data_IF_287162282062
#
_entry.id   IF_287162282062
#
_cell.length_a   1.000
_cell.length_b   1.000
_cell.length_c   1.000
_cell.angle_alpha   90.00
_cell.angle_beta   90.00
_cell.angle_gamma   90.00
#
_symmetry.space_group_name_H-M   'P 1'
#
loop_
_entity.id
_entity.type
_entity.pdbx_description
1 polymer ?
#
# COMPACT_ATOMS: atom_id res chain seq x y z
N UNK A 1 -15.19 -16.92 -2.98
CA UNK A 1 -14.52 -15.66 -1.77
C UNK A 1 -16.01 -15.84 -0.95
N UNK A 2 -16.00 -16.07 0.94
CA UNK A 2 -17.01 -16.11 1.49
C UNK A 2 -16.61 -14.37 1.87
N UNK A 3 -15.39 -14.00 2.39
CA UNK A 3 -15.39 -13.03 3.78
C UNK A 3 -15.41 -11.73 2.70
N UNK A 4 -14.57 -11.49 1.16
CA UNK A 4 -14.97 -10.66 0.52
C UNK A 4 -16.21 -9.90 -0.29
N UNK A 5 -17.08 -11.39 -0.55
CA UNK A 5 -17.69 -11.51 -1.26
C UNK A 5 -19.40 -10.83 -0.83
N UNK A 6 -19.27 -11.07 1.44
CA UNK A 6 -20.10 -10.61 2.21
C UNK A 6 -19.96 -9.09 2.35
N UNK A 7 -18.59 -8.98 2.25
CA UNK A 7 -18.24 -7.10 2.49
C UNK A 7 -19.04 -6.31 1.83
N UNK A 8 -19.30 -6.56 0.47
CA UNK A 8 -19.85 -6.37 -0.95
C UNK A 8 -20.84 -6.52 -1.10
N UNK A 9 -21.78 -6.61 -0.03
CA UNK A 9 -23.21 -6.66 -0.28
C UNK A 9 -23.87 -8.28 -1.43
N UNK A 10 -22.86 -9.55 -1.66
CA UNK A 10 -23.39 -10.58 -1.89
C UNK A 10 -23.57 -10.38 -3.47
N UNK A 11 -22.21 -9.28 -4.51
CA UNK A 11 -22.43 -9.41 -5.70
C UNK A 11 -21.16 -10.20 -6.48
N UNK A 12 -22.47 -10.80 -6.94
CA UNK A 12 -21.73 -12.71 -7.66
C UNK A 12 -21.52 -12.35 -8.94
N UNK A 13 -20.17 -12.44 -9.61
CA UNK A 13 -20.56 -12.53 -10.95
C UNK A 13 -20.49 -13.67 -12.03
N UNK A 14 -20.05 -14.36 -11.05
CA UNK A 14 -20.06 -15.79 -11.76
C UNK A 14 -21.18 -16.19 -12.02
N UNK A 15 -22.47 -16.16 -12.08
CA UNK A 15 -23.90 -16.46 -12.63
C UNK A 15 -23.79 -15.93 -13.74
N UNK A 16 -23.05 -14.99 -14.34
CA UNK A 16 -22.97 -14.13 -15.74
C UNK A 16 -22.47 -15.24 -16.60
N UNK A 17 -23.17 -15.57 -17.73
CA UNK A 17 -22.68 -17.15 -18.80
C UNK A 17 -23.55 -16.38 -19.81
N UNK A 18 -22.60 -16.57 -20.84
CA UNK A 18 -23.45 -16.69 -22.50
C UNK A 18 -23.85 -18.06 -22.49
N UNK A 19 -25.29 -18.26 -22.90
CA UNK A 19 -25.52 -19.62 -23.42
C UNK A 19 -25.56 -19.75 -25.03
N UNK A 20 -24.51 -20.06 -26.05
CA UNK A 20 -24.68 -20.34 -26.85
C UNK A 20 -25.70 -21.48 -27.57
N UNK A 21 -25.69 -22.54 -26.89
CA UNK A 21 -26.62 -23.64 -26.90
C UNK A 21 -26.99 -24.16 -25.59
N UNK A 22 -28.11 -23.75 -25.94
CA UNK A 22 -29.46 -23.93 -24.35
C UNK A 22 -29.25 -25.63 -24.07
N UNK A 23 -29.65 -25.93 -22.79
CA UNK A 23 -29.72 -27.42 -22.67
C UNK A 23 -30.80 -28.13 -23.11
N UNK A 24 -30.43 -29.47 -23.82
CA UNK A 24 -32.11 -29.80 -24.47
C UNK A 24 -31.83 -31.30 -24.04
N UNK A 25 -32.87 -31.59 -23.12
CA UNK A 25 -32.75 -33.17 -22.90
C UNK A 25 -31.65 -33.51 -21.46
N UNK A 26 -30.94 -34.47 -21.66
CA UNK A 26 -30.00 -34.75 -20.75
C UNK A 26 -28.23 -34.26 -21.18
N UNK A 27 -28.46 -33.31 -22.31
CA UNK A 27 -27.51 -32.73 -22.89
C UNK A 27 -27.09 -31.12 -22.23
N UNK A 28 -25.96 -31.23 -21.57
CA UNK A 28 -25.33 -29.86 -20.73
C UNK A 28 -25.47 -28.70 -21.51
N UNK A 29 -25.55 -27.35 -20.90
CA UNK A 29 -25.58 -26.46 -21.68
C UNK A 29 -24.42 -25.83 -22.45
N UNK A 30 -23.94 -25.27 -23.24
CA UNK A 30 -22.83 -25.17 -23.48
C UNK A 30 -22.76 -23.25 -23.80
N UNK A 31 -21.61 -22.81 -23.01
CA UNK A 31 -22.02 -21.33 -22.68
C UNK A 31 -20.81 -21.09 -22.28
N UNK A 32 -20.16 -19.78 -22.67
CA UNK A 32 -19.19 -19.42 -21.78
C UNK A 32 -19.34 -18.51 -20.70
N UNK A 33 -19.14 -18.99 -19.45
CA UNK A 33 -19.18 -18.27 -18.46
C UNK A 33 -18.27 -17.21 -18.06
N UNK A 34 -18.18 -16.33 -18.86
CA UNK A 34 -17.34 -15.04 -18.10
C UNK A 34 -17.41 -14.14 -16.87
N UNK A 35 -18.53 -14.55 -16.61
CA UNK A 35 -18.80 -14.28 -14.88
C UNK A 35 -17.69 -14.58 -14.07
N UNK A 36 -17.16 -15.49 -14.56
CA UNK A 36 -15.99 -16.15 -13.29
C UNK A 36 -14.70 -15.51 -13.86
N UNK A 37 -14.45 -15.01 -15.14
CA UNK A 37 -13.19 -14.42 -15.09
C UNK A 37 -13.53 -12.93 -15.02
N UNK A 38 -14.79 -12.26 -15.39
CA UNK A 38 -14.61 -10.92 -14.43
C UNK A 38 -14.46 -10.81 -13.10
N UNK A 39 -15.29 -12.03 -12.19
CA UNK A 39 -15.21 -12.36 -10.71
C UNK A 39 -13.33 -12.54 -10.22
N UNK A 40 -12.58 -13.05 -10.92
CA UNK A 40 -11.31 -12.99 -10.94
C UNK A 40 -10.54 -11.94 -11.08
N UNK A 41 -10.58 -10.89 -12.16
CA UNK A 41 -10.64 -9.62 -12.19
C UNK A 41 -10.17 -8.76 -11.18
N UNK A 42 -11.93 -8.48 -10.71
CA UNK A 42 -12.16 -7.56 -9.86
C UNK A 42 -12.16 -8.33 -8.21
N UNK A 43 -11.59 -9.07 -8.26
CA UNK A 43 -10.85 -9.86 -6.63
C UNK A 43 -9.60 -9.14 -7.03
N UNK A 44 -8.85 -9.56 -8.27
CA UNK A 44 -7.40 -9.36 -8.27
C UNK A 44 -6.84 -7.70 -7.97
N UNK A 45 -7.98 -6.50 -8.19
CA UNK A 45 -8.14 -5.15 -8.68
C UNK A 45 -8.61 -5.25 -6.94
N UNK A 46 -9.29 -5.42 -6.51
CA UNK A 46 -9.55 -5.03 -4.98
C UNK A 46 -8.64 -5.22 -4.00
N UNK A 47 -7.68 -6.80 -4.46
CA UNK A 47 -6.59 -7.05 -3.45
C UNK A 47 -5.62 -6.40 -4.01
N UNK A 48 -5.37 -5.57 -4.90
CA UNK A 48 -3.80 -4.57 -5.28
C UNK A 48 -4.58 -3.38 -4.90
N UNK A 49 -5.96 -2.81 -4.79
CA UNK A 49 -6.08 -1.71 -4.13
C UNK A 49 -5.75 -1.71 -2.61
N UNK A 50 -6.02 -2.82 -1.98
CA UNK A 50 -6.13 -2.93 -0.48
C UNK A 50 -4.71 -2.80 0.17
N UNK A 51 -3.78 -3.43 -0.72
CA UNK A 51 -2.53 -3.45 -0.96
C UNK A 51 -2.02 -2.55 -0.65
N UNK A 52 -2.40 -1.38 -1.81
CA UNK A 52 -2.00 0.04 -2.41
C UNK A 52 -2.28 0.65 -0.97
N UNK A 53 -3.51 0.53 -0.62
CA UNK A 53 -3.61 1.58 0.93
C UNK A 53 -3.28 0.94 2.00
N UNK A 54 -2.85 -0.06 2.52
CA UNK A 54 -1.68 -0.53 3.17
C UNK A 54 -0.53 -0.10 3.35
N UNK A 55 -0.18 -0.09 2.10
CA UNK A 55 1.66 0.58 1.92
C UNK A 55 1.24 1.81 1.77
N UNK A 56 0.66 2.86 1.38
CA UNK A 56 0.26 4.24 1.03
C UNK A 56 0.14 4.90 3.08
N UNK A 57 -0.92 3.98 3.72
CA UNK A 57 -1.07 3.97 5.01
C UNK A 57 0.29 4.04 5.81
N UNK A 58 0.76 3.18 5.66
CA UNK A 58 2.61 2.91 6.01
C UNK A 58 3.30 4.34 6.19
N UNK A 59 3.55 4.19 4.77
CA UNK A 59 4.36 5.40 4.15
C UNK A 59 3.66 6.74 4.36
N UNK A 60 2.71 7.01 4.48
CA UNK A 60 2.32 8.18 5.13
C UNK A 60 2.77 8.45 6.52
N UNK A 61 2.30 6.94 7.27
CA UNK A 61 2.96 7.40 8.77
C UNK A 61 4.27 8.00 9.46
N UNK A 62 5.28 6.82 8.47
CA UNK A 62 6.68 7.20 8.58
C UNK A 62 7.31 8.08 8.13
N UNK A 63 6.19 9.22 7.03
CA UNK A 63 6.29 10.43 6.39
C UNK A 63 6.20 11.92 7.60
N UNK A 64 5.50 11.10 8.74
CA UNK A 64 5.16 12.13 9.75
C UNK A 64 5.90 12.10 10.90
N UNK A 65 6.86 10.83 11.10
CA UNK A 65 7.90 10.64 12.12
C UNK A 65 9.07 11.16 11.45
N UNK A 66 9.81 11.29 9.96
CA UNK A 66 10.61 11.93 10.03
C UNK A 66 10.49 13.34 8.94
N UNK A 67 10.33 14.59 10.19
CA UNK A 67 10.96 15.35 9.60
C UNK A 67 11.24 16.35 11.71
N UNK A 68 11.83 15.56 12.31
CA UNK A 68 12.72 16.61 12.94
C UNK A 68 13.65 16.58 12.07
N UNK A 69 14.47 17.60 11.65
CA UNK A 69 15.39 18.45 11.45
C UNK A 69 16.94 17.51 12.10
N UNK A 70 17.64 17.32 11.21
CA UNK A 70 18.94 16.40 12.35
C UNK A 70 18.90 17.32 13.09
N UNK A 71 19.55 17.18 14.24
CA UNK A 71 20.12 18.08 15.54
C UNK A 71 21.22 18.52 14.62
N UNK A 72 21.87 19.90 14.85
CA UNK A 72 22.42 20.36 14.20
C UNK A 72 23.70 19.54 14.58
N UNK A 73 24.81 19.39 13.64
CA UNK A 73 25.62 18.49 14.60
C UNK A 73 26.50 18.71 15.60
N UNK A 74 26.55 17.81 16.42
CA UNK A 74 27.55 18.71 17.63
C UNK A 74 29.03 19.14 17.15
N UNK A 75 28.95 20.31 17.58
CA UNK A 75 30.27 21.07 17.57
C UNK A 75 31.27 20.05 17.16
N UNK A 76 32.16 20.04 16.62
CA UNK A 76 33.43 18.90 16.62
C UNK A 76 34.37 19.60 17.75
N UNK A 77 34.93 18.41 18.31
CA UNK A 77 36.02 18.36 19.43
C UNK A 77 37.15 19.70 19.14
N UNK A 78 37.20 19.89 17.97
CA UNK A 78 38.03 20.87 17.41
C UNK A 78 37.59 22.29 17.41
N UNK A 79 36.37 22.49 17.25
CA UNK A 79 35.38 23.81 16.97
C UNK A 79 35.56 24.00 18.49
N UNK A 80 35.71 23.17 19.50
CA UNK A 80 35.64 23.54 21.18
C UNK A 80 36.53 23.70 21.28
N UNK A 81 37.69 22.79 21.02
CA UNK A 81 39.34 23.12 21.29
C UNK A 81 39.46 24.93 21.00
N UNK A 82 39.08 25.15 19.62
CA UNK A 82 39.27 26.62 19.19
C UNK A 82 38.84 27.62 19.85
N UNK A 83 37.43 27.36 20.46
CA UNK A 83 37.03 28.47 21.06
C UNK A 83 37.84 28.70 22.48
N UNK A 84 38.08 27.32 23.15
CA UNK A 84 39.14 27.72 24.45
C UNK A 84 40.60 28.14 24.08
N UNK A 85 41.00 27.96 22.84
CA UNK A 85 42.02 28.29 22.31
C UNK A 85 42.13 29.79 22.25
N UNK A 86 40.62 30.71 21.21
CA UNK A 86 40.26 32.03 21.13
C UNK A 86 39.87 32.27 22.73
N UNK A 87 39.83 31.78 23.56
CA UNK A 87 39.11 32.63 24.95
C UNK A 87 40.27 32.37 25.59
N UNK A 88 40.82 31.67 25.88
CA UNK A 88 42.31 31.62 26.59
C UNK A 88 43.91 32.82 25.75
N UNK A 89 43.54 32.88 24.56
CA UNK A 89 44.22 34.40 23.92
C UNK A 89 43.60 35.42 24.53
N UNK A 90 42.18 35.21 24.44
CA UNK A 90 42.19 36.45 24.59
C UNK A 90 42.44 37.18 26.07
N UNK A 91 42.40 35.98 26.87
CA UNK A 91 43.19 36.59 28.28
C UNK A 91 44.41 36.39 28.47
N UNK A 92 44.87 36.53 27.31
CA UNK A 92 46.52 36.81 27.60
C UNK A 92 46.96 38.10 26.82
N UNK A 93 45.75 39.09 26.47
CA UNK A 93 45.81 39.91 25.95
C UNK A 93 45.78 41.27 27.60
#
# INVERSE_FOLDING_TARGET
MPVIGLILGGVNFSDLKWILVPAVGEVAEVGIRYGSFIQMIVDFLIIAFTLFLVIKAMNSMKKKEVKAPPAPPAPSKESVLLEEIRDLLKQQK
#
